data_IF_289590130127
#
_entry.id   IF_289590130127
#
_cell.length_a   1.000
_cell.length_b   1.000
_cell.length_c   1.000
_cell.angle_alpha   90.00
_cell.angle_beta   90.00
_cell.angle_gamma   90.00
#
_symmetry.space_group_name_H-M   'P 1'
#
loop_
_entity.id
_entity.type
_entity.pdbx_description
1 polymer ?
#
# COMPACT_ATOMS: atom_id res chain seq x y z
N UNK A 1 -7.16 6.76 -27.81
CA UNK A 1 -6.11 6.32 -27.06
C UNK A 1 -6.58 5.77 -25.37
N UNK A 2 -6.34 5.09 -25.28
CA UNK A 2 -6.81 4.50 -23.68
C UNK A 2 -5.52 4.61 -22.77
N UNK A 3 -5.51 5.18 -22.16
CA UNK A 3 -4.06 5.24 -21.39
C UNK A 3 -4.68 4.72 -19.82
N UNK A 4 -3.92 3.73 -19.71
CA UNK A 4 -3.59 2.72 -19.17
C UNK A 4 -3.91 3.38 -17.36
N UNK A 5 -5.20 3.81 -16.97
CA UNK A 5 -4.71 4.55 -15.68
C UNK A 5 -4.93 3.80 -14.68
N UNK A 6 -4.57 2.79 -14.53
CA UNK A 6 -4.07 1.27 -13.62
C UNK A 6 -2.72 0.87 -13.41
N UNK A 7 -1.75 1.32 -14.13
CA UNK A 7 -0.41 0.67 -14.03
C UNK A 7 0.25 1.35 -13.26
N UNK A 8 0.53 0.39 -12.14
CA UNK A 8 1.62 0.53 -10.43
C UNK A 8 2.93 1.10 -11.77
N UNK A 9 3.47 1.80 -11.48
CA UNK A 9 4.68 2.55 -11.54
C UNK A 9 5.66 1.63 -11.14
N UNK A 10 6.73 1.25 -12.04
CA UNK A 10 7.59 0.01 -11.79
C UNK A 10 8.64 1.04 -11.30
N UNK A 11 9.42 0.26 -10.40
CA UNK A 11 10.58 0.42 -9.46
C UNK A 11 11.76 1.02 -10.68
N UNK A 12 12.75 1.74 -10.30
CA UNK A 12 13.60 2.05 -10.73
C UNK A 12 14.60 2.25 -9.12
N UNK A 13 15.98 2.01 -9.35
CA UNK A 13 17.05 2.27 -8.13
C UNK A 13 17.27 3.73 -8.21
N UNK A 14 18.03 4.32 -10.09
CA UNK A 14 18.33 5.46 -10.63
C UNK A 14 17.46 6.28 -10.54
N UNK A 15 16.41 5.91 -11.11
CA UNK A 15 14.98 6.74 -10.84
C UNK A 15 13.90 6.69 -9.59
N UNK A 16 14.74 6.73 -8.41
CA UNK A 16 14.42 6.73 -7.28
C UNK A 16 13.00 7.94 -6.58
N UNK A 17 13.43 9.00 -7.32
CA UNK A 17 12.97 9.93 -7.03
C UNK A 17 11.40 10.41 -7.81
N UNK A 18 11.82 10.12 -9.11
CA UNK A 18 10.71 10.15 -10.06
C UNK A 18 9.65 9.29 -9.64
N UNK A 19 10.22 7.53 -9.23
CA UNK A 19 9.42 6.96 -9.16
C UNK A 19 8.60 6.85 -7.80
N UNK A 20 9.05 7.54 -7.03
CA UNK A 20 8.23 8.00 -5.83
C UNK A 20 7.62 9.15 -5.82
N UNK A 21 7.48 10.15 -6.41
CA UNK A 21 6.15 11.48 -6.97
C UNK A 21 5.25 10.36 -7.91
N UNK A 22 5.70 9.14 -8.69
CA UNK A 22 4.70 8.56 -9.62
C UNK A 22 3.90 7.98 -8.99
N UNK A 23 4.81 7.22 -7.59
CA UNK A 23 3.55 6.10 -6.72
C UNK A 23 2.97 7.07 -5.73
N UNK A 24 3.20 8.02 -4.81
CA UNK A 24 2.37 9.35 -4.54
C UNK A 24 1.27 9.41 -5.28
N UNK A 25 1.48 9.97 -6.28
CA UNK A 25 0.44 10.38 -7.21
C UNK A 25 -0.52 9.51 -7.73
N UNK A 26 0.00 7.95 -7.89
CA UNK A 26 -0.74 7.11 -8.13
C UNK A 26 -1.59 6.36 -7.38
N UNK A 27 -1.06 6.61 -6.01
CA UNK A 27 -1.50 5.99 -4.69
C UNK A 27 -2.65 7.29 -4.33
N UNK A 28 -2.22 8.58 -4.30
CA UNK A 28 -3.30 9.85 -4.17
C UNK A 28 -4.72 9.34 -4.82
N UNK A 29 -4.42 9.35 -6.59
CA UNK A 29 -5.44 8.76 -7.29
C UNK A 29 -6.47 7.70 -6.93
N UNK A 30 -6.19 7.07 -5.83
CA UNK A 30 -6.92 6.18 -5.51
C UNK A 30 -8.33 6.18 -3.77
N UNK A 31 -6.94 7.26 -2.40
CA UNK A 31 -7.12 7.99 -1.69
C UNK A 31 -6.12 8.42 -1.06
N UNK A 32 -6.20 10.05 -0.45
CA UNK A 32 -4.99 10.70 0.20
C UNK A 32 -4.62 10.12 1.15
N UNK A 33 -5.03 9.53 2.00
CA UNK A 33 -4.84 8.76 3.06
C UNK A 33 -3.77 7.30 2.48
N UNK A 34 -3.88 6.84 1.67
CA UNK A 34 -2.61 5.40 0.87
C UNK A 34 -1.64 6.07 1.31
N UNK A 35 -0.65 6.78 0.93
CA UNK A 35 0.75 7.16 1.29
C UNK A 35 0.90 6.67 2.70
N UNK A 36 0.22 7.28 3.63
CA UNK A 36 0.50 7.57 5.14
C UNK A 36 0.19 6.43 5.44
N UNK A 37 -0.60 5.28 4.84
CA UNK A 37 -0.66 3.89 5.48
C UNK A 37 1.01 3.16 5.04
N UNK A 38 1.37 3.72 3.61
CA UNK A 38 2.29 2.88 3.50
C UNK A 38 3.53 3.08 4.21
N UNK A 39 3.54 4.56 4.97
CA UNK A 39 4.94 4.70 5.14
C UNK A 39 4.98 5.31 6.88
N UNK A 40 3.92 5.19 7.48
CA UNK A 40 3.69 4.64 9.04
C UNK A 40 3.10 3.60 9.55
N UNK A 41 2.42 2.88 8.39
CA UNK A 41 2.25 1.62 8.99
C UNK A 41 0.42 1.04 8.57
N UNK A 42 -0.40 0.17 9.42
CA UNK A 42 -1.28 0.23 9.18
C UNK A 42 -2.22 1.01 10.34
N UNK A 43 -3.29 1.61 9.67
CA UNK A 43 -4.43 3.14 10.22
C UNK A 43 -4.74 2.17 11.75
N UNK A 44 -4.42 2.45 12.68
CA UNK A 44 -5.08 2.30 14.01
C UNK A 44 -6.10 2.95 14.07
N UNK A 45 -7.07 2.40 14.59
CA UNK A 45 -8.27 2.86 14.76
C UNK A 45 -8.29 3.26 16.59
N UNK A 46 -8.60 3.86 16.54
CA UNK A 46 -8.24 4.76 18.37
C UNK A 46 -9.79 4.81 18.84
N UNK A 47 -10.32 5.11 20.08
CA UNK A 47 -11.63 5.56 20.73
C UNK A 47 -10.67 6.21 21.99
N UNK A 48 -11.28 7.03 22.53
CA UNK A 48 -11.04 8.23 24.06
C UNK A 48 -11.54 7.21 25.18
N UNK A 49 -10.37 6.86 26.08
CA UNK A 49 -10.56 6.40 26.94
C UNK A 49 -11.11 6.85 28.06
N UNK A 50 -12.59 6.46 27.85
CA UNK A 50 -13.58 7.75 29.05
C UNK A 50 -13.70 7.18 30.04
N UNK A 51 -13.36 5.83 30.92
CA UNK A 51 -13.00 5.59 31.66
C UNK A 51 -11.54 6.22 33.08
N UNK A 52 -10.53 6.20 31.70
CA UNK A 52 -9.38 6.82 32.44
C UNK A 52 -9.06 8.88 32.19
N UNK A 53 -9.74 9.41 31.50
CA UNK A 53 -10.10 10.48 31.16
C UNK A 53 -10.85 11.51 31.97
N UNK A 54 -11.41 10.66 33.40
CA UNK A 54 -11.65 11.22 34.51
C UNK A 54 -10.64 11.39 35.36
N UNK A 55 -10.17 10.49 35.48
CA UNK A 55 -9.03 10.53 36.44
C UNK A 55 -7.97 11.51 36.57
N UNK A 56 -7.16 11.48 35.28
CA UNK A 56 -5.65 12.14 35.52
C UNK A 56 -6.33 13.14 34.12
N UNK A 57 -6.99 14.12 33.55
CA UNK A 57 -6.94 15.09 32.79
C UNK A 57 -6.65 14.90 31.08
N UNK A 58 -5.51 13.86 31.36
CA UNK A 58 -5.22 13.67 29.67
C UNK A 58 -5.54 12.44 29.09
N UNK A 59 -5.97 12.60 27.74
CA UNK A 59 -7.32 11.95 26.69
C UNK A 59 -5.94 10.81 26.64
N UNK A 60 -6.57 9.65 26.80
CA UNK A 60 -6.00 8.57 26.55
C UNK A 60 -7.03 8.04 25.92
N UNK A 61 -6.00 7.35 24.50
CA UNK A 61 -6.93 6.50 23.82
C UNK A 61 -6.39 4.97 23.48
N UNK A 62 -7.42 4.30 23.37
CA UNK A 62 -7.47 2.86 23.35
C UNK A 62 -7.97 2.11 21.82
N UNK A 63 -7.44 1.24 21.18
CA UNK A 63 -7.21 0.82 20.04
C UNK A 63 -9.19 0.10 20.23
N UNK A 64 -10.02 0.39 19.10
CA UNK A 64 -11.10 -0.16 18.85
C UNK A 64 -11.10 -1.49 18.72
N UNK A 65 -12.17 -2.20 19.18
CA UNK A 65 -12.43 -3.58 19.02
C UNK A 65 -13.26 -3.53 17.12
N UNK A 66 -12.70 -4.59 16.67
CA UNK A 66 -13.52 -4.93 15.35
C UNK A 66 -14.81 -4.57 14.83
N UNK A 67 -15.50 -4.98 16.18
CA UNK A 67 -17.04 -5.00 16.69
C UNK A 67 -17.49 -3.84 17.17
N UNK A 68 -16.69 -3.18 17.10
CA UNK A 68 -17.15 -1.50 17.60
C UNK A 68 -16.82 -0.69 16.21
N UNK A 69 -16.27 -0.81 15.24
CA UNK A 69 -16.20 -0.30 13.83
C UNK A 69 -17.16 0.42 13.72
N UNK A 70 -17.06 1.38 13.72
CA UNK A 70 -18.11 2.45 12.01
C UNK A 70 -18.16 1.94 10.86
N UNK A 71 -18.51 2.71 10.46
CA UNK A 71 -18.45 2.91 8.90
C UNK A 71 -17.32 3.64 8.23
N UNK A 72 -16.85 4.42 8.90
CA UNK A 72 -16.17 5.67 8.77
C UNK A 72 -14.48 4.34 9.10
N UNK A 73 -14.83 3.86 10.29
CA UNK A 73 -13.69 2.55 10.89
C UNK A 73 -13.65 1.32 9.69
N UNK A 74 -14.05 1.47 9.33
CA UNK A 74 -14.28 0.37 7.98
C UNK A 74 -13.98 0.47 6.71
N UNK A 75 -14.08 2.03 6.19
CA UNK A 75 -13.33 2.58 5.10
C UNK A 75 -11.51 2.72 5.79
N UNK A 76 -11.44 3.01 7.03
CA UNK A 76 -10.18 3.23 6.97
C UNK A 76 -9.27 1.35 7.14
N UNK A 77 -10.04 0.37 7.47
CA UNK A 77 -9.34 -0.89 7.67
C UNK A 77 -9.57 -1.52 6.60
N UNK A 78 -10.49 -0.79 5.30
CA UNK A 78 -10.44 -1.25 3.99
C UNK A 78 -9.26 -0.99 3.08
N UNK A 79 -8.49 0.30 3.39
CA UNK A 79 -7.80 1.42 3.13
C UNK A 79 -6.07 0.17 3.06
N UNK A 80 -6.16 -0.42 4.77
CA UNK A 80 -4.90 -1.05 5.11
C UNK A 80 -5.11 -2.71 4.23
N UNK A 81 -6.08 -2.82 3.70
CA UNK A 81 -6.22 -4.02 2.89
C UNK A 81 -5.80 -3.72 1.76
N UNK A 82 -5.89 -3.31 1.02
CA UNK A 82 -5.85 -2.35 -0.35
C UNK A 82 -4.25 -1.92 -0.39
N UNK A 83 -4.12 -1.28 0.61
CA UNK A 83 -2.35 -0.97 0.81
C UNK A 83 -1.63 -2.63 0.89
N UNK A 84 -1.87 -3.21 1.69
CA UNK A 84 -1.31 -4.69 1.12
C UNK A 84 -1.95 -5.56 0.10
N UNK A 85 -2.68 -5.06 -0.18
CA UNK A 85 -2.83 -5.81 -1.85
C UNK A 85 -2.07 -5.16 -2.86
N UNK A 86 -1.63 -3.87 -2.77
CA UNK A 86 -0.73 -3.39 -3.79
C UNK A 86 0.51 -3.68 -3.31
N UNK A 87 1.04 -3.59 -2.59
CA UNK A 87 2.01 -4.00 -2.13
C UNK A 87 2.50 -5.44 -2.50
N UNK A 88 1.91 -6.56 -2.42
CA UNK A 88 1.53 -8.16 -2.36
C UNK A 88 1.93 -8.07 -3.34
N UNK A 89 1.15 -7.20 -4.62
CA UNK A 89 0.86 -7.31 -6.20
C UNK A 89 2.11 -7.10 -6.70
N UNK A 90 3.20 -6.38 -6.29
CA UNK A 90 4.45 -5.47 -6.55
C UNK A 90 5.40 -6.16 -5.92
N UNK A 91 5.42 -7.06 -5.31
CA UNK A 91 6.60 -7.98 -4.89
C UNK A 91 6.27 -9.10 -6.22
N UNK A 92 4.94 -9.81 -6.27
CA UNK A 92 4.56 -11.08 -6.59
C UNK A 92 5.20 -10.57 -8.37
N UNK A 93 4.93 -9.60 -9.01
CA UNK A 93 5.67 -9.03 -10.53
C UNK A 93 6.61 -9.50 -9.93
N UNK A 94 7.52 -8.24 -8.94
CA UNK A 94 9.05 -8.45 -9.08
C UNK A 94 9.64 -9.97 -8.89
N UNK A 95 9.16 -10.81 -8.13
CA UNK A 95 10.01 -12.12 -8.45
C UNK A 95 9.28 -12.44 -9.43
N UNK A 96 8.35 -12.49 -10.31
CA UNK A 96 7.60 -13.37 -11.49
C UNK A 96 8.83 -12.59 -12.77
N UNK A 97 9.05 -11.95 -12.59
CA UNK A 97 9.87 -11.39 -13.64
C UNK A 97 11.28 -11.72 -13.05
N UNK A 98 11.93 -11.51 -12.32
CA UNK A 98 12.90 -11.97 -11.98
C UNK A 98 13.23 -13.43 -12.25
N UNK A 99 12.53 -14.52 -11.94
CA UNK A 99 12.31 -15.83 -12.18
C UNK A 99 12.40 -16.33 -13.62
N UNK A 100 11.84 -15.19 -14.69
CA UNK A 100 11.63 -15.78 -16.00
C UNK A 100 13.45 -16.01 -16.64
N UNK A 101 13.53 -17.54 -16.81
CA UNK A 101 14.81 -17.70 -17.56
C UNK A 101 14.99 -17.03 -18.07
N UNK A 102 15.87 -16.32 -18.41
CA UNK A 102 16.32 -15.74 -20.32
C UNK A 102 16.04 -17.13 -21.18
N UNK A 103 15.38 -16.95 -22.02
CA UNK A 103 15.31 -17.72 -23.17
C UNK A 103 16.78 -17.39 -24.05
N UNK A 104 17.25 -18.71 -23.58
CA UNK A 104 18.66 -18.31 -24.38
C UNK A 104 18.48 -18.22 -26.07
N UNK A 105 18.59 -17.78 -26.88
CA UNK A 105 18.98 -17.97 -28.57
C UNK A 105 19.42 -19.12 -28.74
N UNK A 106 18.26 -19.77 -29.27
CA UNK A 106 18.45 -21.29 -30.47
C UNK A 106 19.74 -21.37 -31.09
N UNK A 107 20.64 -21.28 -31.00
CA UNK A 107 21.79 -21.61 -31.81
C UNK A 107 21.56 -22.18 -32.72
N UNK A 108 21.64 -21.63 -33.77
CA UNK A 108 21.98 -22.16 -35.41
C UNK A 108 21.52 -23.79 -35.75
N UNK A 109 20.67 -24.13 -35.98
CA UNK A 109 21.10 -25.81 -36.81
C UNK A 109 22.43 -25.63 -37.68
N UNK A 110 23.41 -25.67 -38.06
CA UNK A 110 24.32 -25.48 -38.95
C UNK A 110 24.40 -27.11 -39.74
N UNK A 111 24.17 -26.98 -40.74
CA UNK A 111 24.17 -28.04 -41.98
C UNK A 111 24.48 -29.52 -41.68
#
# INVERSE_FOLDING_TARGET
MSTCHNKIPMFSKEDYDDWKIRMQAHLAAQDDDMWSVITEGPLKIMKPNLAFAISNGEHQFLEKSRHEYTNEDKKKANLDNVARDILKRRWTKIYSVRSRPALLPRKYERS
#
